data_IF_267102482657
#
_entry.id   IF_267102482657
#
_cell.length_a   1.000
_cell.length_b   1.000
_cell.length_c   1.000
_cell.angle_alpha   90.00
_cell.angle_beta   90.00
_cell.angle_gamma   90.00
#
_symmetry.space_group_name_H-M   'P 1'
#
loop_
_entity.id
_entity.type
_entity.pdbx_description
1 polymer ?
#
# COMPACT_ATOMS: atom_id res chain seq x y z
N UNK A 1 -2.33 -14.46 -26.63
CA UNK A 1 -3.77 -15.59 -26.70
C UNK A 1 -3.99 -14.86 -28.25
N UNK A 2 -4.27 -15.92 -29.05
CA UNK A 2 -3.87 -15.51 -30.69
C UNK A 2 -5.68 -14.81 -30.66
N UNK A 3 -5.33 -13.44 -31.40
CA UNK A 3 -6.60 -12.89 -31.33
C UNK A 3 -7.48 -13.50 -32.51
N UNK A 4 -7.33 -14.15 -33.55
CA UNK A 4 -7.95 -15.12 -34.61
C UNK A 4 -8.27 -15.98 -34.19
N UNK A 5 -8.31 -16.58 -32.80
CA UNK A 5 -9.62 -17.71 -32.62
C UNK A 5 -10.64 -17.04 -31.37
N UNK A 6 -10.85 -15.64 -31.14
CA UNK A 6 -12.07 -15.58 -30.63
C UNK A 6 -13.09 -15.10 -31.29
N UNK A 7 -14.20 -15.36 -30.84
CA UNK A 7 -15.56 -15.33 -31.62
C UNK A 7 -15.73 -13.54 -31.50
N UNK A 8 -15.61 -13.48 -30.29
CA UNK A 8 -15.68 -11.71 -29.96
C UNK A 8 -14.46 -11.33 -29.30
N UNK A 9 -14.49 -9.96 -29.71
CA UNK A 9 -13.06 -9.26 -28.75
C UNK A 9 -13.19 -9.02 -27.93
N UNK A 10 -14.00 -9.34 -26.66
CA UNK A 10 -14.74 -9.55 -25.35
C UNK A 10 -13.85 -10.98 -24.84
N UNK A 11 -14.03 -12.14 -25.34
CA UNK A 11 -13.59 -13.19 -25.04
C UNK A 11 -12.42 -13.16 -24.68
N UNK A 12 -12.92 -14.01 -23.12
CA UNK A 12 -11.55 -14.21 -22.49
C UNK A 12 -11.80 -15.72 -22.31
N UNK A 13 -10.31 -16.11 -21.67
CA UNK A 13 -9.54 -17.71 -21.09
C UNK A 13 -9.91 -18.28 -20.06
N UNK A 14 -11.05 -19.02 -20.02
CA UNK A 14 -11.44 -19.93 -18.90
C UNK A 14 -10.32 -21.12 -18.42
N UNK A 15 -10.05 -21.66 -19.90
CA UNK A 15 -8.99 -22.79 -19.95
C UNK A 15 -7.53 -22.84 -20.41
N UNK A 16 -6.57 -23.21 -20.52
CA UNK A 16 -5.55 -23.14 -21.58
C UNK A 16 -5.00 -24.62 -21.37
N UNK A 17 -5.22 -24.99 -22.96
CA UNK A 17 -4.76 -25.68 -23.04
C UNK A 17 -2.78 -25.93 -23.20
N UNK A 18 -2.40 -26.86 -22.06
CA UNK A 18 -1.08 -27.10 -22.71
C UNK A 18 -0.72 -28.37 -21.58
N UNK A 19 0.71 -29.11 -22.10
CA UNK A 19 1.16 -30.25 -21.64
C UNK A 19 2.52 -30.11 -20.54
N UNK A 20 2.96 -28.61 -20.24
CA UNK A 20 3.97 -28.09 -19.47
C UNK A 20 3.54 -28.14 -18.12
N UNK A 21 4.29 -28.28 -17.27
CA UNK A 21 4.08 -28.06 -15.57
C UNK A 21 3.76 -26.63 -15.27
N UNK A 22 3.10 -26.55 -14.63
CA UNK A 22 2.27 -27.14 -13.84
C UNK A 22 1.00 -27.32 -14.79
N UNK A 23 0.28 -28.13 -14.78
CA UNK A 23 -0.88 -28.56 -15.00
C UNK A 23 -1.65 -29.49 -14.36
N UNK A 24 -3.38 -29.21 -14.72
CA UNK A 24 -4.58 -29.91 -14.09
C UNK A 24 -5.33 -30.77 -15.41
N UNK A 25 -6.09 -32.30 -15.00
CA UNK A 25 -7.06 -32.76 -15.47
C UNK A 25 -8.32 -31.84 -15.88
N UNK A 26 -8.79 -32.10 -16.95
CA UNK A 26 -10.28 -31.08 -16.82
C UNK A 26 -11.25 -31.93 -17.74
N UNK A 27 -12.12 -31.80 -18.13
CA UNK A 27 -13.24 -32.24 -19.10
C UNK A 27 -12.57 -31.16 -20.36
N UNK A 28 -11.94 -30.52 -20.56
CA UNK A 28 -11.47 -29.88 -21.88
C UNK A 28 -9.77 -30.20 -22.16
N UNK A 29 -9.36 -31.35 -21.11
CA UNK A 29 -8.10 -31.60 -21.57
C UNK A 29 -7.03 -31.71 -20.72
N UNK A 30 -6.14 -31.45 -20.46
CA UNK A 30 -4.64 -31.11 -19.67
C UNK A 30 -4.84 -29.57 -19.59
N UNK A 31 -3.95 -29.51 -18.47
CA UNK A 31 -4.08 -27.22 -18.85
C UNK A 31 -3.62 -26.32 -17.32
N UNK A 32 -4.08 -25.55 -17.50
CA UNK A 32 -4.35 -24.79 -16.63
C UNK A 32 -5.78 -23.75 -16.49
N UNK A 33 -5.98 -22.80 -15.35
CA UNK A 33 -7.11 -22.34 -15.40
C UNK A 33 -7.02 -20.51 -15.92
N UNK A 34 -7.57 -20.41 -16.34
CA UNK A 34 -7.54 -18.63 -17.03
C UNK A 34 -7.33 -17.69 -15.79
N UNK A 35 -6.87 -16.92 -15.36
CA UNK A 35 -6.52 -15.92 -14.61
C UNK A 35 -7.77 -15.50 -13.76
N UNK A 36 -8.79 -15.28 -14.25
CA UNK A 36 -10.03 -14.54 -13.63
C UNK A 36 -10.65 -15.53 -13.30
N UNK A 37 -10.78 -16.58 -13.68
CA UNK A 37 -11.64 -18.04 -12.77
C UNK A 37 -10.83 -18.52 -11.52
N UNK A 38 -9.44 -18.12 -11.40
CA UNK A 38 -8.70 -18.41 -10.40
C UNK A 38 -9.20 -17.86 -9.37
N UNK A 39 -9.41 -16.39 -9.42
CA UNK A 39 -10.23 -15.27 -7.92
C UNK A 39 -11.48 -15.86 -8.09
N UNK A 40 -12.79 -15.78 -8.71
CA UNK A 40 -13.67 -16.39 -9.23
C UNK A 40 -14.14 -17.17 -8.19
N UNK A 41 -13.21 -18.41 -8.10
CA UNK A 41 -13.11 -19.98 -7.36
C UNK A 41 -12.61 -19.54 -6.41
N UNK A 42 -11.63 -18.63 -6.12
CA UNK A 42 -11.02 -18.49 -4.90
C UNK A 42 -11.88 -17.84 -3.75
N UNK A 43 -12.94 -16.94 -4.17
CA UNK A 43 -13.59 -16.18 -3.32
C UNK A 43 -14.84 -17.29 -3.13
N UNK A 44 -15.47 -18.08 -3.84
CA UNK A 44 -16.46 -18.75 -3.37
C UNK A 44 -16.03 -20.05 -2.12
N UNK A 45 -14.78 -20.05 -3.03
CA UNK A 45 -14.01 -21.32 -1.64
C UNK A 45 -13.52 -20.98 -0.51
N UNK A 46 -13.42 -19.62 -0.24
CA UNK A 46 -13.24 -19.20 0.73
C UNK A 46 -13.96 -18.64 1.91
N UNK A 47 -15.07 -17.96 1.20
CA UNK A 47 -16.04 -17.20 1.62
C UNK A 47 -17.57 -17.94 1.92
N UNK A 48 -17.43 -19.10 1.31
CA UNK A 48 -18.53 -20.02 0.92
C UNK A 48 -19.36 -19.54 0.86
N UNK A 49 -19.77 -18.54 -0.05
CA UNK A 49 -20.80 -17.69 -0.56
C UNK A 49 -20.71 -17.08 -2.11
N UNK A 50 -21.97 -16.94 -2.51
CA UNK A 50 -22.14 -15.97 -3.71
C UNK A 50 -21.33 -14.71 -4.10
N UNK A 51 -22.29 -14.30 -2.95
CA UNK A 51 -21.59 -12.49 -3.10
C UNK A 51 -21.28 -12.18 -1.54
N UNK A 52 -19.95 -11.45 -2.13
CA UNK A 52 -19.09 -10.73 -0.68
C UNK A 52 -20.02 -9.26 -0.52
N UNK A 53 -19.22 -8.94 0.43
CA UNK A 53 -19.75 -7.74 1.18
C UNK A 53 -18.84 -6.50 0.05
N UNK A 54 -17.36 -6.35 -0.01
CA UNK A 54 -16.64 -6.19 -0.84
C UNK A 54 -15.63 -6.59 -1.69
N UNK A 55 -15.55 -5.92 -2.70
CA UNK A 55 -14.27 -6.81 -3.83
C UNK A 55 -13.65 -5.53 -4.06
N UNK A 56 -12.02 -5.69 -3.83
CA UNK A 56 -11.47 -4.34 -4.21
C UNK A 56 -10.20 -4.62 -5.31
N UNK A 57 -9.44 -3.94 -5.41
CA UNK A 57 -7.96 -3.91 -6.51
C UNK A 57 -7.81 -2.84 -6.99
N UNK A 58 -6.55 -2.66 -7.52
CA UNK A 58 -6.18 -1.66 -9.03
C UNK A 58 -7.44 -1.20 -9.74
N UNK A 59 -7.25 0.33 -9.91
CA UNK A 59 -8.29 0.68 -11.07
C UNK A 59 -7.76 -0.31 -12.37
N UNK A 60 -6.69 -0.56 -12.79
CA UNK A 60 -6.16 -1.39 -14.03
C UNK A 60 -6.52 -2.78 -13.48
N UNK A 61 -7.45 -3.05 -13.12
CA UNK A 61 -8.11 -4.62 -12.71
C UNK A 61 -9.45 -4.21 -13.17
N UNK A 62 -9.81 -3.33 -13.08
CA UNK A 62 -11.43 -2.91 -12.93
C UNK A 62 -12.14 -3.22 -14.54
N UNK A 63 -11.16 -3.61 -15.83
CA UNK A 63 -10.96 -4.02 -17.21
C UNK A 63 -10.07 -4.70 -17.35
N UNK A 64 -10.01 -5.74 -17.89
CA UNK A 64 -10.79 -7.02 -17.96
C UNK A 64 -11.50 -7.74 -16.90
N UNK A 65 -9.75 -7.81 -15.96
CA UNK A 65 -10.52 -9.02 -14.79
C UNK A 65 -11.24 -9.01 -14.17
N UNK A 66 -12.19 -7.87 -13.26
CA UNK A 66 -13.08 -7.53 -12.21
C UNK A 66 -14.44 -7.93 -13.28
N UNK A 67 -14.63 -6.95 -14.27
CA UNK A 67 -15.79 -7.41 -15.07
C UNK A 67 -15.59 -8.95 -15.40
N UNK A 68 -14.54 -9.38 -15.92
CA UNK A 68 -14.86 -11.29 -15.97
C UNK A 68 -14.84 -12.01 -14.62
N UNK A 69 -14.59 -11.60 -13.68
CA UNK A 69 -14.93 -12.10 -12.57
C UNK A 69 -16.44 -12.36 -12.15
N UNK A 70 -16.99 -10.86 -12.49
CA UNK A 70 -18.16 -10.70 -12.04
C UNK A 70 -19.13 -11.51 -13.05
N UNK A 71 -18.71 -11.74 -14.40
CA UNK A 71 -19.48 -12.54 -15.41
C UNK A 71 -19.80 -14.03 -15.32
N UNK A 72 -18.87 -14.35 -14.61
CA UNK A 72 -18.16 -15.66 -14.54
C UNK A 72 -18.98 -16.27 -13.24
N UNK A 73 -19.17 -15.07 -12.19
CA UNK A 73 -20.24 -15.28 -10.72
C UNK A 73 -21.29 -15.66 -11.26
N UNK A 74 -21.99 -14.32 -11.94
CA UNK A 74 -23.38 -14.02 -12.26
C UNK A 74 -23.94 -15.17 -13.06
N UNK A 75 -23.23 -15.17 -14.17
CA UNK A 75 -23.94 -16.46 -15.23
C UNK A 75 -24.06 -18.11 -14.03
N UNK A 76 -22.78 -18.17 -13.53
CA UNK A 76 -22.78 -19.42 -12.68
C UNK A 76 -23.94 -19.70 -11.89
N UNK A 77 -24.21 -17.98 -10.69
CA UNK A 77 -25.13 -17.94 -9.62
C UNK A 77 -26.34 -17.57 -9.31
N UNK A 78 -26.79 -16.37 -10.52
CA UNK A 78 -27.74 -15.71 -10.82
C UNK A 78 -27.42 -14.76 -9.67
N UNK A 79 -26.55 -14.07 -9.00
CA UNK A 79 -26.30 -13.32 -7.66
C UNK A 79 -25.14 -12.40 -8.56
N UNK A 80 -24.97 -11.00 -7.78
CA UNK A 80 -24.14 -10.45 -7.84
C UNK A 80 -22.65 -10.83 -7.57
N UNK A 81 -21.26 -10.62 -7.60
CA UNK A 81 -20.09 -10.94 -6.88
C UNK A 81 -19.82 -10.29 -6.19
N UNK A 82 -20.43 -9.06 -6.15
CA UNK A 82 -19.78 -8.00 -4.89
C UNK A 82 -20.78 -7.12 -4.57
N UNK A 83 -21.40 -6.52 -3.95
CA UNK A 83 -22.41 -5.61 -3.27
C UNK A 83 -21.66 -4.25 -3.47
N UNK A 84 -20.20 -4.10 -3.46
CA UNK A 84 -19.15 -2.82 -3.06
C UNK A 84 -18.37 -3.23 -4.39
N UNK A 85 -18.04 -2.30 -4.66
CA UNK A 85 -16.26 -2.93 -5.44
C UNK A 85 -15.09 -1.15 -4.92
N UNK A 86 -14.12 -1.57 -4.95
CA UNK A 86 -13.71 -0.48 -4.32
C UNK A 86 -12.49 -0.93 -5.33
N UNK A 87 -11.79 0.48 -6.36
CA UNK A 87 -10.69 0.58 -6.90
C UNK A 87 -9.88 1.94 -6.34
N UNK A 88 -8.79 1.17 -5.88
CA UNK A 88 -6.93 2.13 -5.47
C UNK A 88 -6.73 2.69 -6.90
N UNK A 89 -6.41 3.87 -7.11
CA UNK A 89 -5.47 4.70 -8.44
C UNK A 89 -4.00 4.18 -7.97
N UNK A 90 -2.99 4.04 -8.73
CA UNK A 90 -1.79 3.64 -8.72
C UNK A 90 -0.79 4.89 -8.01
N UNK A 91 0.31 4.69 -7.35
CA UNK A 91 1.18 5.06 -7.10
C UNK A 91 2.34 5.25 -8.07
N UNK A 92 2.51 6.50 -8.71
CA UNK A 92 2.98 7.18 -9.40
C UNK A 92 4.95 7.60 -9.09
N UNK A 93 5.75 7.31 -9.60
CA UNK A 93 7.27 8.03 -9.37
C UNK A 93 7.42 8.60 -10.97
N UNK A 94 7.81 10.22 -11.04
CA UNK A 94 7.96 10.68 -11.49
C UNK A 94 7.12 10.43 -13.26
N UNK A 95 5.78 10.75 -12.70
CA UNK A 95 3.95 10.83 -13.27
C UNK A 95 4.31 9.41 -14.24
N UNK A 96 4.92 8.16 -13.91
CA UNK A 96 4.65 6.73 -14.36
C UNK A 96 4.45 5.83 -13.39
N UNK A 97 3.63 5.07 -13.72
CA UNK A 97 3.31 4.19 -12.83
C UNK A 97 4.11 3.02 -11.99
N UNK A 98 4.83 3.11 -10.81
CA UNK A 98 5.21 2.37 -9.97
C UNK A 98 5.14 0.61 -10.61
N UNK A 99 6.17 0.21 -10.93
CA UNK A 99 5.90 -1.28 -11.32
C UNK A 99 7.42 -1.81 -11.16
N UNK A 100 7.25 -2.95 -11.25
CA UNK A 100 8.64 -3.64 -11.15
C UNK A 100 9.25 -3.89 -12.86
N UNK A 101 8.43 -3.94 -13.53
CA UNK A 101 8.42 -4.04 -15.25
C UNK A 101 9.41 -2.82 -16.00
N UNK A 102 9.28 -1.57 -15.08
CA UNK A 102 9.53 -0.08 -15.50
C UNK A 102 10.99 -0.16 -14.35
N UNK A 103 11.11 -0.83 -13.92
CA UNK A 103 12.73 -0.72 -12.84
C UNK A 103 12.28 0.09 -11.92
N UNK A 104 10.90 0.88 -11.57
CA UNK A 104 11.37 1.77 -10.74
C UNK A 104 10.50 2.08 -9.53
N UNK A 105 10.23 0.79 -8.95
CA UNK A 105 9.43 0.77 -7.98
C UNK A 105 10.67 0.37 -6.72
N UNK A 106 9.52 1.23 -5.94
CA UNK A 106 10.63 0.88 -4.34
C UNK A 106 9.79 0.23 -3.20
N UNK A 107 10.60 -0.91 -2.36
CA UNK A 107 9.96 -1.75 -1.72
C UNK A 107 9.44 -0.91 -0.46
N UNK A 108 8.91 -1.56 0.28
CA UNK A 108 8.60 -0.76 1.75
C UNK A 108 9.07 -1.74 2.87
N UNK A 109 10.06 -2.73 2.64
CA UNK A 109 11.08 -2.99 2.87
C UNK A 109 12.21 -1.96 3.16
N UNK A 110 12.76 -1.75 1.98
CA UNK A 110 14.10 -0.34 1.77
C UNK A 110 13.34 0.75 2.49
N UNK A 111 12.12 0.83 2.31
CA UNK A 111 11.49 2.37 3.04
C UNK A 111 11.54 2.33 4.32
N UNK A 112 11.18 1.10 5.34
CA UNK A 112 11.10 0.67 6.74
C UNK A 112 12.22 0.43 7.30
N UNK A 113 13.41 0.47 6.71
CA UNK A 113 14.73 0.64 6.71
C UNK A 113 15.45 2.25 7.61
N UNK A 114 14.75 2.92 6.97
CA UNK A 114 14.92 4.39 7.27
C UNK A 114 13.44 5.44 7.53
N UNK A 115 12.15 4.95 7.48
CA UNK A 115 11.11 5.52 7.69
C UNK A 115 10.07 4.81 8.92
N UNK A 116 9.55 5.06 9.48
CA UNK A 116 8.47 4.73 10.45
C UNK A 116 7.16 3.86 9.99
N UNK A 117 6.87 2.91 9.82
CA UNK A 117 5.78 2.45 9.27
C UNK A 117 4.39 3.30 9.18
N UNK A 118 4.47 3.50 10.51
CA UNK A 118 3.36 4.82 10.25
C UNK A 118 3.44 5.94 9.90
N UNK A 119 4.77 6.96 9.57
CA UNK A 119 4.96 8.05 8.83
C UNK A 119 4.21 7.64 7.17
N UNK A 120 4.36 6.40 7.05
CA UNK A 120 4.46 5.75 5.80
C UNK A 120 2.77 5.75 5.30
N UNK A 121 2.30 5.28 6.25
CA UNK A 121 1.01 5.23 6.28
C UNK A 121 -0.05 6.23 6.01
N UNK A 122 0.61 7.24 7.36
CA UNK A 122 0.03 8.61 7.35
C UNK A 122 0.28 9.41 6.10
N UNK A 123 1.49 9.33 5.32
CA UNK A 123 1.67 9.70 3.89
C UNK A 123 0.05 9.21 3.04
N UNK A 124 0.17 8.34 3.09
CA UNK A 124 -1.10 7.45 2.03
C UNK A 124 -2.42 8.15 2.48
N UNK A 125 -2.31 8.04 3.91
CA UNK A 125 -4.06 8.83 4.46
C UNK A 125 -4.17 10.65 4.20
N UNK A 126 -3.03 10.66 3.36
CA UNK A 126 -2.99 12.47 3.30
C UNK A 126 -3.47 12.35 1.63
N UNK A 127 -3.67 11.26 0.91
CA UNK A 127 -3.96 11.44 -0.10
C UNK A 127 -5.52 10.41 -0.57
N UNK A 128 -6.54 10.79 -1.39
CA UNK A 128 -7.30 9.80 -1.82
C UNK A 128 -7.21 8.59 -2.33
N UNK A 129 -7.70 7.80 -2.11
CA UNK A 129 -6.94 6.53 -2.49
C UNK A 129 -7.29 6.43 -4.33
N UNK A 130 -8.70 6.87 -4.40
CA UNK A 130 -8.95 6.72 -6.03
C UNK A 130 -8.51 7.32 -6.75
N UNK A 131 -7.30 8.25 -6.44
CA UNK A 131 -6.43 9.21 -6.95
C UNK A 131 -5.29 8.83 -7.56
N UNK A 132 -4.51 9.15 -8.60
CA UNK A 132 -3.03 8.77 -8.81
C UNK A 132 -2.29 9.32 -8.02
N UNK A 133 -1.31 8.54 -6.93
CA UNK A 133 -0.66 9.60 -6.37
C UNK A 133 0.98 9.67 -6.84
N UNK A 134 1.72 10.51 -6.57
CA UNK A 134 3.20 10.54 -6.77
C UNK A 134 3.60 10.40 -5.57
N UNK A 135 4.58 9.74 -5.82
CA UNK A 135 5.18 8.85 -4.77
C UNK A 135 6.75 9.87 -4.67
N UNK A 136 6.77 10.72 -4.09
CA UNK A 136 7.99 11.61 -3.60
C UNK A 136 8.59 10.96 -2.14
N UNK A 137 10.01 10.69 -2.39
CA UNK A 137 10.37 10.29 -0.89
C UNK A 137 10.96 10.87 -0.28
N UNK A 138 11.16 12.38 -0.62
CA UNK A 138 12.08 13.39 0.09
C UNK A 138 10.84 14.38 1.01
N UNK A 139 9.36 13.90 0.21
CA UNK A 139 8.53 14.63 1.50
C UNK A 139 8.01 13.59 2.41
N UNK A 140 8.62 12.43 2.68
CA UNK A 140 8.41 11.62 4.10
C UNK A 140 9.02 12.63 5.39
N UNK A 141 10.34 13.22 5.17
CA UNK A 141 10.80 13.62 5.99
C UNK A 141 10.22 15.31 6.74
N UNK A 142 9.42 15.33 6.14
CA UNK A 142 7.82 16.85 6.10
C UNK A 142 6.95 15.88 6.73
N UNK A 143 6.40 14.83 6.03
CA UNK A 143 5.68 13.84 7.18
C UNK A 143 5.97 13.63 8.13
N UNK A 144 7.17 12.98 8.53
CA UNK A 144 7.48 12.72 9.82
C UNK A 144 7.18 13.93 11.18
N UNK A 145 7.55 14.76 11.11
CA UNK A 145 7.35 16.19 11.01
C UNK A 145 5.77 16.57 11.55
N UNK A 146 5.21 16.37 10.79
CA UNK A 146 3.31 16.48 10.73
C UNK A 146 2.93 15.31 11.53
N UNK A 147 3.65 14.08 11.34
CA UNK A 147 2.97 13.03 12.03
C UNK A 147 3.94 12.59 13.79
N UNK A 148 4.77 13.29 13.80
CA UNK A 148 4.97 13.94 15.17
C UNK A 148 4.21 14.70 15.60
N UNK A 149 4.12 15.75 15.51
CA UNK A 149 2.54 16.44 16.16
C UNK A 149 1.50 16.05 16.03
N UNK A 150 0.90 15.44 15.18
CA UNK A 150 -0.25 14.42 14.85
C UNK A 150 -0.16 13.48 16.93
N UNK A 151 0.87 12.64 16.75
CA UNK A 151 1.06 12.13 18.12
C UNK A 151 0.90 12.91 19.42
N UNK A 152 1.65 14.41 19.23
CA UNK A 152 2.25 15.30 20.46
C UNK A 152 0.43 16.00 21.00
N UNK A 153 -0.12 16.10 19.96
CA UNK A 153 -1.35 17.11 20.21
C UNK A 153 -2.64 15.62 20.78
N UNK A 154 -2.08 14.39 20.26
CA UNK A 154 -3.74 13.29 20.86
C UNK A 154 -3.04 12.55 21.97
N UNK A 155 -1.68 12.90 21.74
CA UNK A 155 -1.13 12.05 23.76
C UNK A 155 -1.25 13.18 24.83
N UNK A 156 -1.77 14.09 24.54
CA UNK A 156 -1.45 15.24 25.70
C UNK A 156 -2.66 14.49 26.61
N UNK A 157 -1.80 14.99 27.96
CA UNK A 157 -2.68 14.46 29.09
C UNK A 157 -2.89 15.71 29.62
N UNK A 158 -2.79 17.49 29.72
CA UNK A 158 -3.43 18.26 29.90
C UNK A 158 -4.33 18.75 29.32
N UNK A 159 -5.22 19.37 29.93
CA UNK A 159 -6.34 20.18 29.12
C UNK A 159 -6.81 21.38 29.62
N UNK A 160 -7.24 22.12 28.77
CA UNK A 160 -7.87 23.58 29.69
C UNK A 160 -9.55 23.72 29.88
N UNK A 161 -9.67 22.59 28.91
CA UNK A 161 -11.40 22.30 28.57
C UNK A 161 -11.76 20.92 28.98
N UNK A 162 -12.90 20.62 30.04
CA UNK A 162 -13.46 19.17 29.85
C UNK A 162 -14.54 19.09 28.93
N UNK A 163 -15.02 19.73 28.54
CA UNK A 163 -16.40 19.33 28.19
C UNK A 163 -16.29 20.08 26.41
N UNK A 164 -16.76 19.20 25.25
CA UNK A 164 -16.69 19.53 24.05
C UNK A 164 -17.20 21.41 23.98
N UNK A 165 -16.79 22.35 23.29
CA UNK A 165 -17.32 23.09 22.61
C UNK A 165 -18.23 23.28 21.53
N UNK A 166 -19.28 24.26 21.13
CA UNK A 166 -20.37 23.85 20.01
C UNK A 166 -19.11 24.26 18.73
N UNK A 167 -17.82 24.52 18.61
CA UNK A 167 -16.84 24.31 17.51
C UNK A 167 -16.68 23.06 17.56
N UNK A 168 -16.03 22.19 18.26
CA UNK A 168 -15.56 20.87 18.94
C UNK A 168 -16.39 19.98 18.33
N UNK A 169 -18.15 19.72 18.60
CA UNK A 169 -19.28 19.28 17.82
C UNK A 169 -18.76 19.50 16.56
N UNK A 170 -19.18 20.35 15.84
CA UNK A 170 -18.89 21.03 14.47
C UNK A 170 -17.68 19.89 13.97
N UNK A 171 -16.73 20.47 14.65
CA UNK A 171 -14.96 19.41 13.84
C UNK A 171 -15.97 18.18 13.83
N UNK A 172 -16.06 17.58 15.02
CA UNK A 172 -16.55 15.96 14.84
C UNK A 172 -17.65 15.52 13.81
N UNK A 173 -18.57 16.36 13.49
CA UNK A 173 -19.99 16.28 12.74
C UNK A 173 -18.46 16.42 10.97
N UNK A 174 -18.19 17.15 11.04
CA UNK A 174 -17.55 17.19 9.81
C UNK A 174 -16.31 16.30 9.47
N UNK A 175 -15.70 15.55 10.49
CA UNK A 175 -15.03 14.40 9.99
C UNK A 175 -15.66 13.03 9.85
N UNK A 176 -16.96 13.00 10.46
CA UNK A 176 -17.75 12.07 10.12
C UNK A 176 -18.69 12.03 8.58
N UNK A 177 -18.85 13.20 8.35
CA UNK A 177 -19.59 13.93 7.18
C UNK A 177 -18.24 13.54 5.77
N UNK A 178 -17.00 13.83 6.15
CA UNK A 178 -15.70 13.20 5.14
C UNK A 178 -14.92 12.34 4.99
N UNK A 179 -15.60 11.28 5.76
CA UNK A 179 -15.44 9.62 6.47
C UNK A 179 -16.03 8.97 5.89
N UNK A 180 -17.70 9.50 5.72
CA UNK A 180 -18.93 9.10 4.81
C UNK A 180 -18.53 9.55 3.29
N UNK A 181 -17.81 10.46 3.04
CA UNK A 181 -17.74 11.06 1.65
C UNK A 181 -16.46 10.37 1.01
N UNK A 182 -16.80 9.06 0.97
CA UNK A 182 -15.77 7.93 -0.28
C UNK A 182 -14.30 8.28 0.73
N UNK A 183 -14.22 8.13 1.95
CA UNK A 183 -13.64 7.91 2.98
C UNK A 183 -12.14 8.91 2.97
N UNK A 184 -12.76 10.03 2.79
CA UNK A 184 -11.92 11.17 2.23
C UNK A 184 -10.95 11.42 3.67
N UNK A 185 -9.79 10.74 3.54
CA UNK A 185 -9.00 10.92 5.11
C UNK A 185 -8.33 12.04 4.74
N UNK A 186 -8.00 12.56 3.81
CA UNK A 186 -6.76 13.64 3.12
C UNK A 186 -8.09 14.92 3.76
N UNK A 187 -8.98 15.28 3.98
CA UNK A 187 -9.65 16.37 4.09
C UNK A 187 -9.91 16.11 6.14
N UNK A 188 -9.93 14.91 6.75
CA UNK A 188 -10.31 14.84 7.85
C UNK A 188 -8.76 15.17 8.57
N UNK A 189 -7.23 14.91 8.20
CA UNK A 189 -6.18 15.39 8.49
C UNK A 189 -6.02 17.17 8.02
N UNK A 190 -6.56 17.45 6.71
CA UNK A 190 -6.61 19.49 6.80
C UNK A 190 -7.40 19.51 7.80
N UNK A 191 -8.91 19.19 7.87
CA UNK A 191 -9.82 20.03 9.56
C UNK A 191 -8.68 19.67 10.86
N UNK A 192 -8.06 18.33 10.86
CA UNK A 192 -7.23 18.38 12.29
C UNK A 192 -6.61 19.52 11.79
N UNK A 193 -5.71 19.63 11.60
CA UNK A 193 -4.08 20.53 11.58
C UNK A 193 -5.12 21.81 11.49
N UNK A 194 -5.89 22.10 10.76
CA UNK A 194 -7.62 23.57 10.68
C UNK A 194 -7.29 23.82 12.26
N UNK A 195 -7.82 22.64 13.29
CA UNK A 195 -8.59 23.10 13.98
C UNK A 195 -7.14 22.52 15.21
N UNK A 196 -6.24 22.38 15.27
CA UNK A 196 -5.11 21.89 16.05
C UNK A 196 -5.12 22.38 17.28
N UNK A 197 -5.37 23.71 17.88
CA UNK A 197 -5.80 24.19 18.94
C UNK A 197 -7.13 24.20 19.66
N UNK A 198 -7.98 24.49 18.87
CA UNK A 198 -9.19 23.62 20.21
C UNK A 198 -9.21 22.23 20.39
N UNK A 199 -8.72 21.50 19.36
CA UNK A 199 -8.22 19.85 19.56
C UNK A 199 -7.45 19.57 21.00
N UNK A 200 -6.38 20.86 21.07
CA UNK A 200 -5.32 20.40 22.24
C UNK A 200 -5.71 20.72 23.35
N UNK A 201 -6.51 21.71 23.52
CA UNK A 201 -7.03 22.72 24.79
C UNK A 201 -8.30 21.60 24.80
N UNK A 202 -8.97 20.86 24.23
CA UNK A 202 -10.11 20.63 24.52
C UNK A 202 -10.48 18.69 25.23
N UNK A 203 -10.37 17.87 26.27
CA UNK A 203 -10.01 16.63 26.22
C UNK A 203 -11.28 15.64 25.72
N UNK A 204 -12.49 16.17 25.81
CA UNK A 204 -13.60 15.37 24.87
C UNK A 204 -13.15 15.09 23.59
N UNK A 205 -13.02 16.26 23.08
CA UNK A 205 -12.40 16.53 21.13
C UNK A 205 -11.01 16.04 21.21
N UNK A 206 -10.33 16.03 21.84
CA UNK A 206 -9.27 15.72 21.70
C UNK A 206 -9.35 13.91 21.69
N UNK A 207 -10.05 13.39 22.80
CA UNK A 207 -10.01 11.73 23.02
C UNK A 207 -11.08 11.05 21.89
N UNK A 208 -12.00 11.62 20.69
CA UNK A 208 -12.62 11.55 20.10
C UNK A 208 -11.74 11.23 18.87
N UNK A 209 -11.23 12.52 18.69
CA UNK A 209 -10.24 12.38 17.62
C UNK A 209 -9.48 11.62 17.32
N UNK A 210 -8.45 11.41 18.94
CA UNK A 210 -7.38 10.19 18.56
C UNK A 210 -8.09 8.82 18.45
N UNK A 211 -9.18 8.56 19.38
CA UNK A 211 -9.76 7.30 19.13
C UNK A 211 -10.07 6.97 17.08
N UNK A 212 -10.43 8.29 16.70
CA UNK A 212 -10.66 8.13 15.10
C UNK A 212 -9.26 7.90 14.47
N UNK A 213 -8.59 8.70 14.92
CA UNK A 213 -7.10 8.24 14.17
C UNK A 213 -6.02 7.03 14.64
N UNK A 214 -6.44 6.35 15.70
CA UNK A 214 -5.95 4.90 16.16
C UNK A 214 -7.10 3.64 15.33
N UNK A 215 -8.80 3.99 15.67
CA UNK A 215 -9.50 2.94 15.05
C UNK A 215 -9.85 2.67 14.02
N UNK A 216 -9.85 3.92 13.20
CA UNK A 216 -10.21 4.41 11.69
C UNK A 216 -8.80 4.38 11.13
N UNK A 217 -7.65 4.87 11.03
CA UNK A 217 -7.36 5.38 10.64
C UNK A 217 -5.68 4.28 10.82
N UNK A 218 -5.62 3.54 11.61
CA UNK A 218 -5.11 2.82 12.26
C UNK A 218 -3.36 3.07 12.78
N UNK A 219 -3.24 4.29 13.15
CA UNK A 219 -2.16 4.87 13.51
C UNK A 219 -1.88 4.81 15.19
N UNK A 220 -0.40 4.31 15.13
CA UNK A 220 -0.15 3.86 15.99
C UNK A 220 0.32 5.27 16.92
N UNK A 221 -0.54 6.05 17.80
CA UNK A 221 -0.21 7.25 18.41
C UNK A 221 1.03 7.16 19.67
N UNK A 222 0.74 6.01 20.26
CA UNK A 222 1.39 5.99 21.69
C UNK A 222 2.56 4.61 21.34
N UNK A 223 3.20 4.55 19.98
CA UNK A 223 4.22 3.67 19.42
C UNK A 223 5.82 4.50 20.11
N UNK A 224 6.87 3.54 20.87
CA UNK A 224 8.05 4.03 21.01
C UNK A 224 8.91 4.81 19.77
N UNK A 225 9.26 5.67 19.50
CA UNK A 225 10.11 6.10 18.58
C UNK A 225 10.58 4.97 17.51
N UNK A 226 10.41 4.87 16.50
CA UNK A 226 11.17 4.01 15.38
C UNK A 226 12.57 4.15 15.75
N UNK A 227 13.34 3.68 16.16
CA UNK A 227 14.49 3.56 15.75
C UNK A 227 14.78 2.52 14.82
N UNK A 228 15.09 3.67 13.35
CA UNK A 228 15.51 2.68 12.18
C UNK A 228 16.18 1.61 12.48
N UNK A 229 15.78 0.26 11.89
CA UNK A 229 16.45 -0.85 12.35
C UNK A 229 18.07 -0.73 11.96
N UNK A 230 18.89 -0.47 13.04
CA UNK A 230 20.05 -0.62 13.27
C UNK A 230 20.26 -2.07 11.96
N UNK A 231 20.73 -1.96 11.16
CA UNK A 231 21.03 -2.84 10.55
C UNK A 231 22.64 -3.06 11.06
N UNK A 232 22.31 -4.15 12.54
CA UNK A 232 23.46 -4.88 12.91
C UNK A 232 24.56 -5.30 11.41
N UNK A 233 25.14 -4.41 10.60
CA UNK A 233 25.89 -4.84 9.66
C UNK A 233 26.58 -5.66 10.50
N UNK A 234 26.89 -7.15 10.23
CA UNK A 234 27.98 -7.77 11.17
C UNK A 234 29.38 -7.02 10.96
N UNK A 235 30.09 -6.99 11.73
CA UNK A 235 31.51 -6.09 11.35
C UNK A 235 32.29 -6.08 9.96
N UNK A 236 31.97 -8.01 9.63
CA UNK A 236 32.49 -8.93 8.17
C UNK A 236 32.15 -7.84 7.13
N UNK A 237 30.81 -7.85 7.46
CA UNK A 237 29.67 -7.60 6.16
C UNK A 237 29.82 -5.66 5.86
N UNK A 238 30.22 -5.01 6.91
CA UNK A 238 30.85 -3.80 6.87
C UNK A 238 32.06 -3.52 6.29
N UNK A 239 33.32 -4.00 6.49
CA UNK A 239 34.47 -4.56 5.83
C UNK A 239 34.12 -4.84 4.47
N UNK A 240 33.24 -5.48 4.02
CA UNK A 240 33.36 -6.49 2.71
C UNK A 240 32.90 -5.10 1.71
N UNK A 241 31.64 -4.53 2.51
CA UNK A 241 31.02 -2.68 1.43
C UNK A 241 32.32 -1.83 1.61
N UNK A 242 33.31 -1.38 2.55
CA UNK A 242 34.17 -0.63 2.15
C UNK A 242 35.23 -1.19 1.52
N UNK A 243 35.66 -2.55 1.56
CA UNK A 243 36.52 -2.60 0.39
C UNK A 243 35.80 -2.81 -0.69
N UNK A 244 34.80 -2.86 -1.12
CA UNK A 244 34.60 -2.86 -1.93
C UNK A 244 34.28 -1.13 -2.56
N UNK A 245 33.77 -0.11 -2.00
CA UNK A 245 34.29 1.13 -2.18
C UNK A 245 35.49 1.53 -2.52
N UNK A 246 36.34 1.06 -2.03
CA UNK A 246 38.01 1.45 -1.83
C UNK A 246 38.40 0.72 -3.17
N UNK A 247 37.50 -0.22 -3.82
CA UNK A 247 38.37 -1.19 -4.58
C UNK A 247 37.69 -0.48 -6.10
N UNK A 248 36.33 0.67 -6.00
CA UNK A 248 35.56 1.14 -7.19
C UNK A 248 36.13 2.28 -7.03
N UNK A 249 36.95 3.01 -6.10
CA UNK A 249 37.85 4.34 -5.93
C UNK A 249 39.26 3.96 -6.54
N UNK A 250 39.48 2.76 -6.53
CA UNK A 250 40.74 2.33 -7.47
C UNK A 250 40.54 2.09 -8.65
N UNK A 251 39.75 2.22 -9.15
CA UNK A 251 39.20 1.58 -10.09
C UNK A 251 39.18 0.02 -10.60
N UNK A 252 39.12 -0.83 -9.97
CA UNK A 252 39.25 -2.06 -9.13
C UNK A 252 38.12 -2.59 -9.99
N UNK A 253 37.42 -2.34 -10.87
CA UNK A 253 36.09 -2.68 -11.23
C UNK A 253 35.79 -4.41 -11.17
N UNK A 254 36.53 -5.61 -11.61
CA UNK A 254 36.96 -6.70 -11.17
C UNK A 254 36.52 -6.97 -9.51
N UNK A 255 37.47 -6.36 -9.35
CA UNK A 255 37.46 -6.67 -7.56
C UNK A 255 35.76 -6.38 -6.94
N UNK A 256 35.46 -5.08 -6.97
CA UNK A 256 34.35 -4.90 -6.79
C UNK A 256 33.29 -5.55 -7.36
N UNK A 257 33.08 -6.32 -8.60
CA UNK A 257 32.33 -7.36 -8.79
C UNK A 257 32.22 -8.09 -8.18
N UNK A 258 33.52 -9.12 -7.56
CA UNK A 258 33.53 -9.83 -6.85
C UNK A 258 32.74 -9.76 -5.13
N UNK A 259 33.28 -9.06 -4.65
CA UNK A 259 32.53 -8.11 -3.26
C UNK A 259 31.53 -8.32 -3.50
N UNK A 260 30.88 -7.14 -4.94
CA UNK A 260 29.18 -7.56 -4.75
C UNK A 260 28.49 -8.74 -4.67
N UNK A 261 28.99 -9.41 -5.14
CA UNK A 261 28.32 -10.85 -5.65
C UNK A 261 28.59 -12.29 -4.17
N UNK A 262 30.03 -11.75 -3.42
CA UNK A 262 29.93 -11.96 -2.13
C UNK A 262 28.52 -11.55 -0.69
N UNK A 263 28.52 -10.32 -1.22
CA UNK A 263 27.51 -9.65 -0.49
C UNK A 263 25.99 -9.97 -0.63
N UNK A 264 25.79 -10.09 -2.11
CA UNK A 264 24.63 -10.54 -2.37
C UNK A 264 24.51 -12.24 -2.48
N UNK A 265 25.20 -13.07 -1.88
CA UNK A 265 24.99 -14.29 -1.48
C UNK A 265 24.73 -14.83 -0.55
N UNK A 266 25.12 -13.18 0.55
CA UNK A 266 24.89 -12.84 1.82
C UNK A 266 23.80 -12.09 2.62
N UNK A 267 22.93 -12.32 1.44
CA UNK A 267 21.50 -11.52 1.41
C UNK A 267 21.64 -9.93 1.47
N UNK A 268 23.13 -9.41 1.28
CA UNK A 268 22.97 -7.75 0.65
C UNK A 268 22.83 -7.34 -0.31
N UNK A 269 22.16 -6.29 -1.13
CA UNK A 269 22.21 -5.77 -2.00
C UNK A 269 22.63 -4.87 -2.11
N UNK A 270 23.96 -4.14 -2.58
CA UNK A 270 24.38 -2.47 -2.81
C UNK A 270 24.41 -2.22 -4.13
N UNK A 271 23.92 -1.31 -3.78
CA UNK A 271 23.24 -0.43 -4.97
C UNK A 271 24.58 0.45 -5.55
N UNK A 272 24.72 0.83 -6.56
CA UNK A 272 26.30 1.93 -6.86
C UNK A 272 25.73 2.81 -7.17
N UNK A 273 26.34 4.21 -6.42
CA UNK A 273 26.33 5.68 -6.23
C UNK A 273 26.33 6.20 -7.68
N UNK A 274 24.95 6.87 -8.24
CA UNK A 274 25.16 7.21 -9.86
C UNK A 274 26.55 8.59 -9.63
N UNK A 275 27.73 8.60 -10.10
CA UNK A 275 28.28 9.72 -9.64
C UNK A 275 27.70 11.11 -10.53
#
# INVERSE_FOLDING_TARGET
>A
VDLHKKKNNLDFVLWKKHTELPYWNSPWGLGSPGWHIECSAMIKKSFKTNTIDIHGGGIDLMFPHHENEKAQTECLTNQPLAKVWMHVAPVQINNQKMSKSFGNSVTLNSLFDRFDPMVLRFYFLMHNYNTPMEFIEDHLHGIKKNYAQVQEILTKESFLENKISSLGNKIIEKIYYFLCDDFNTAAVIGLFFKNKKEIEKNKELNKKVKEIFQFIFGLNLLGKSFSARETNISSDIQLLIEERENARAKKDFLRADELRDILKEKGYEVKDKKS
#
